data_IF_012198540298
#
_entry.id   IF_012198540298
#
_cell.length_a   1.000
_cell.length_b   1.000
_cell.length_c   1.000
_cell.angle_alpha   90.00
_cell.angle_beta   90.00
_cell.angle_gamma   90.00
#
_symmetry.space_group_name_H-M   'P 1'
#
loop_
_entity.id
_entity.type
_entity.pdbx_description
1 polymer ?
#
# COMPACT_ATOMS: atom_id res chain seq x y z
N UNK A 1 2.71 -29.91 23.57
CA UNK A 1 2.91 -29.10 22.30
C UNK A 1 3.81 -29.44 22.22
N UNK A 2 5.13 -29.30 21.51
CA UNK A 2 6.53 -29.11 21.42
C UNK A 2 6.96 -27.98 20.57
N UNK A 3 7.79 -26.97 21.81
CA UNK A 3 8.31 -25.87 21.51
C UNK A 3 8.96 -26.05 19.87
N UNK A 4 9.71 -24.81 19.41
CA UNK A 4 10.24 -24.72 18.17
C UNK A 4 11.48 -24.37 18.72
N UNK A 5 13.17 -24.84 17.84
CA UNK A 5 14.15 -23.88 18.40
C UNK A 5 13.98 -23.01 17.38
N UNK A 6 14.12 -21.39 17.51
CA UNK A 6 14.59 -20.45 16.83
C UNK A 6 16.03 -20.38 16.17
N UNK A 7 16.25 -19.83 15.23
CA UNK A 7 17.68 -19.49 14.30
C UNK A 7 18.31 -19.37 15.30
N UNK A 8 18.00 -18.22 16.63
CA UNK A 8 19.15 -17.91 17.27
C UNK A 8 18.96 -18.55 18.81
N UNK A 9 18.43 -19.56 18.73
CA UNK A 9 18.52 -20.90 19.78
C UNK A 9 17.77 -20.87 20.72
N UNK A 10 16.57 -20.14 20.58
CA UNK A 10 15.58 -19.76 21.58
C UNK A 10 14.59 -21.00 21.78
N UNK A 11 13.87 -21.24 22.63
CA UNK A 11 12.95 -22.55 22.40
C UNK A 11 11.75 -21.77 23.00
N UNK A 12 11.15 -21.55 21.71
CA UNK A 12 9.72 -20.79 22.03
C UNK A 12 8.33 -21.85 21.78
N UNK A 13 7.10 -21.67 21.74
CA UNK A 13 5.92 -22.21 21.70
C UNK A 13 5.61 -21.78 20.02
N UNK A 14 5.16 -23.43 19.50
CA UNK A 14 4.70 -22.83 18.37
C UNK A 14 4.29 -21.68 17.73
N UNK A 15 4.43 -21.06 16.86
CA UNK A 15 3.18 -20.11 16.44
C UNK A 15 3.82 -18.59 16.93
N UNK A 16 4.94 -18.45 17.96
CA UNK A 16 5.68 -17.59 18.65
C UNK A 16 7.07 -17.04 18.27
N UNK A 17 6.78 -15.54 18.33
CA UNK A 17 8.34 -15.53 17.86
C UNK A 17 9.13 -15.20 19.18
N UNK A 18 10.25 -15.81 19.26
CA UNK A 18 11.59 -14.81 20.25
C UNK A 18 11.61 -13.33 20.18
N UNK A 19 12.23 -13.13 21.43
CA UNK A 19 12.64 -11.93 21.43
C UNK A 19 13.97 -10.97 20.42
N UNK A 20 14.47 -12.39 19.90
CA UNK A 20 15.33 -11.74 18.73
C UNK A 20 15.02 -11.85 17.09
N UNK A 21 13.95 -12.67 17.31
CA UNK A 21 12.48 -12.66 15.82
C UNK A 21 12.30 -11.44 15.85
N UNK A 22 12.04 -10.90 16.56
CA UNK A 22 10.59 -9.82 16.92
C UNK A 22 11.76 -8.21 16.36
N UNK A 23 13.06 -8.68 17.07
CA UNK A 23 13.72 -7.86 17.06
C UNK A 23 14.34 -7.59 15.71
N UNK A 24 14.55 -8.44 15.21
CA UNK A 24 15.03 -8.61 13.92
C UNK A 24 14.13 -8.19 12.73
N UNK A 25 12.50 -8.66 12.65
CA UNK A 25 11.24 -7.96 12.20
C UNK A 25 11.28 -7.17 12.45
N UNK A 26 11.11 -6.13 13.55
CA UNK A 26 11.15 -4.92 13.51
C UNK A 26 12.51 -3.85 12.90
N UNK A 27 13.46 -4.65 12.96
CA UNK A 27 14.84 -3.92 12.61
C UNK A 27 14.42 -3.43 11.09
N UNK A 28 13.53 -4.81 10.49
CA UNK A 28 13.43 -4.85 9.00
C UNK A 28 12.43 -3.87 8.46
N UNK A 29 11.22 -3.94 9.11
CA UNK A 29 10.50 -3.29 8.60
C UNK A 29 10.34 -1.98 8.99
N UNK A 30 11.70 -1.20 10.24
CA UNK A 30 11.72 -0.10 10.08
C UNK A 30 12.75 0.07 9.15
N UNK A 31 13.76 -0.56 8.49
CA UNK A 31 14.70 -0.18 6.84
C UNK A 31 13.83 -0.14 6.21
N UNK A 32 13.00 -0.85 5.88
CA UNK A 32 11.73 -0.75 4.79
C UNK A 32 11.00 0.63 4.86
N UNK A 33 10.31 0.97 6.48
CA UNK A 33 9.91 2.06 5.83
C UNK A 33 10.86 3.44 6.16
N UNK A 34 11.96 3.55 6.11
CA UNK A 34 12.79 4.62 5.82
C UNK A 34 12.94 4.43 4.72
N UNK A 35 13.19 3.49 3.82
CA UNK A 35 13.23 3.34 2.75
C UNK A 35 12.31 4.30 1.89
N UNK A 36 10.82 3.66 2.04
CA UNK A 36 9.73 4.01 1.53
C UNK A 36 9.26 5.70 1.78
N UNK A 37 9.99 5.99 2.72
CA UNK A 37 9.41 7.35 2.90
C UNK A 37 7.92 7.57 3.80
N UNK A 38 7.48 8.94 4.40
CA UNK A 38 6.56 9.04 4.77
C UNK A 38 5.60 9.01 4.06
N UNK A 39 4.16 9.01 3.93
CA UNK A 39 3.21 8.96 3.21
C UNK A 39 2.58 10.29 3.07
N UNK A 40 2.76 11.81 3.15
CA UNK A 40 3.37 12.71 2.48
C UNK A 40 4.27 12.96 1.77
N UNK A 41 5.75 12.52 2.01
CA UNK A 41 6.64 12.45 0.97
C UNK A 41 6.54 12.19 -0.44
N UNK A 42 5.25 10.86 -0.23
CA UNK A 42 5.11 10.27 -1.41
C UNK A 42 3.81 10.34 -1.84
N UNK A 43 3.58 12.07 -1.85
CA UNK A 43 2.59 13.01 -2.12
C UNK A 43 1.03 12.51 -1.94
N UNK A 44 0.87 11.43 -0.72
CA UNK A 44 -0.71 11.86 -0.24
C UNK A 44 -0.30 12.71 1.27
N UNK A 45 -0.45 13.95 0.72
CA UNK A 45 -0.52 15.15 1.99
C UNK A 45 -1.57 15.87 2.11
N UNK A 46 -1.99 17.04 2.03
CA UNK A 46 -3.17 17.69 2.73
C UNK A 46 -3.72 17.93 1.78
N UNK A 47 -3.19 18.22 0.64
CA UNK A 47 -4.02 18.62 -1.03
C UNK A 47 -4.92 17.54 -1.42
N UNK A 48 -3.74 16.45 -1.11
CA UNK A 48 -4.15 15.09 -1.77
C UNK A 48 -5.34 14.74 -0.92
N UNK A 49 -5.53 14.58 0.43
CA UNK A 49 -6.41 14.16 1.42
C UNK A 49 -7.92 15.66 0.81
N UNK A 50 -7.86 16.68 0.66
CA UNK A 50 -8.75 17.67 0.40
C UNK A 50 -9.32 17.34 -1.06
N UNK A 51 -8.48 16.76 -1.93
CA UNK A 51 -8.86 16.52 -3.71
C UNK A 51 -9.43 15.09 -3.34
N UNK A 52 -9.36 14.42 -2.91
CA UNK A 52 -9.98 12.85 -2.27
C UNK A 52 -11.04 12.97 -1.88
N UNK A 53 -11.55 14.01 -0.57
CA UNK A 53 -12.80 13.65 -0.41
C UNK A 53 -13.49 14.32 -1.70
N UNK A 54 -13.22 15.85 -2.09
CA UNK A 54 -14.17 16.02 -3.07
C UNK A 54 -14.16 15.28 -4.25
N UNK A 55 -13.26 14.44 -4.43
CA UNK A 55 -13.50 13.84 -5.88
C UNK A 55 -14.36 12.56 -5.48
N UNK A 56 -14.18 11.57 -4.03
CA UNK A 56 -15.51 10.82 -3.83
C UNK A 56 -16.89 11.51 -3.57
N UNK A 57 -16.85 12.74 -3.37
CA UNK A 57 -18.12 13.39 -2.89
C UNK A 57 -18.84 13.18 -4.14
N UNK A 58 -18.17 13.09 -5.77
CA UNK A 58 -18.62 13.47 -6.70
C UNK A 58 -18.75 12.27 -7.92
N UNK A 59 -18.00 11.78 -7.43
CA UNK A 59 -17.94 10.33 -7.92
C UNK A 59 -18.30 8.97 -6.69
N UNK A 60 -19.04 9.12 -6.29
CA UNK A 60 -19.53 8.05 -5.56
C UNK A 60 -19.42 6.50 -5.46
N UNK A 61 -19.62 6.32 -6.83
CA UNK A 61 -19.63 4.51 -7.70
C UNK A 61 -18.38 4.81 -8.16
N UNK A 62 -17.88 3.03 -7.77
CA UNK A 62 -16.81 2.85 -8.70
C UNK A 62 -17.01 2.54 -10.11
N UNK A 63 -15.62 3.00 -10.94
CA UNK A 63 -15.76 3.28 -12.42
C UNK A 63 -15.98 1.82 -13.07
N UNK A 64 -15.40 0.60 -12.26
CA UNK A 64 -15.42 -0.64 -13.10
C UNK A 64 -16.82 -1.31 -12.69
N UNK A 65 -17.14 -1.56 -11.16
CA UNK A 65 -18.39 -2.21 -10.81
C UNK A 65 -19.63 -1.16 -10.44
N UNK A 66 -19.71 -0.38 -10.66
CA UNK A 66 -20.82 0.47 -10.39
C UNK A 66 -20.84 0.59 -8.30
N UNK A 67 -20.62 -0.15 -7.78
CA UNK A 67 -20.51 -0.60 -6.71
C UNK A 67 -20.32 1.17 -5.37
N UNK A 68 -20.08 1.37 -4.28
CA UNK A 68 -20.11 2.57 -3.66
C UNK A 68 -18.44 2.71 -3.81
N UNK A 69 -17.97 3.85 -4.52
CA UNK A 69 -16.54 4.07 -4.15
C UNK A 69 -15.61 4.52 -2.78
N UNK A 70 -14.77 4.02 -2.73
CA UNK A 70 -13.83 3.98 -1.15
C UNK A 70 -12.57 4.52 -0.99
N UNK A 71 -11.93 4.49 -2.81
CA UNK A 71 -10.77 4.48 -3.00
C UNK A 71 -10.59 5.65 -4.03
N UNK A 72 -9.32 6.41 -4.70
CA UNK A 72 -9.07 6.99 -5.16
C UNK A 72 -7.70 6.57 -5.93
N UNK A 73 -7.85 6.18 -7.13
CA UNK A 73 -6.82 5.46 -7.52
C UNK A 73 -6.15 6.45 -8.71
N UNK A 74 -4.92 6.57 -9.01
CA UNK A 74 -4.11 7.26 -9.85
C UNK A 74 -4.08 6.24 -11.49
N UNK A 75 -4.70 6.95 -12.40
CA UNK A 75 -4.65 6.24 -13.46
C UNK A 75 -3.08 5.77 -14.01
N UNK A 76 -2.22 6.72 -13.85
CA UNK A 76 -0.75 6.82 -14.07
C UNK A 76 -0.35 7.03 -12.61
N UNK A 77 0.62 6.18 -12.69
CA UNK A 77 1.23 6.32 -10.77
C UNK A 77 1.89 7.77 -10.44
N UNK A 78 2.11 8.46 -9.68
CA UNK A 78 2.51 9.37 -8.68
C UNK A 78 3.88 8.98 -9.47
N UNK A 79 4.69 8.16 -8.93
CA UNK A 79 6.21 8.02 -9.08
C UNK A 79 6.03 8.06 -10.84
N UNK A 80 5.59 7.25 -11.51
CA UNK A 80 6.20 8.13 -13.42
C UNK A 80 5.81 9.48 -14.13
N UNK A 81 4.31 9.73 -13.35
CA UNK A 81 3.95 11.20 -13.69
C UNK A 81 3.13 11.91 -11.98
N UNK A 82 4.70 12.48 -11.61
CA UNK A 82 3.94 13.58 -10.31
C UNK A 82 3.54 14.59 -10.57
N UNK A 83 3.74 14.93 -11.98
CA UNK A 83 2.46 16.06 -12.49
C UNK A 83 1.43 16.19 -12.21
N UNK A 84 1.23 15.06 -12.94
CA UNK A 84 -0.63 14.38 -12.94
C UNK A 84 -0.97 13.99 -11.27
N UNK A 85 0.01 14.18 -10.48
CA UNK A 85 -0.70 14.20 -8.75
C UNK A 85 -2.11 13.98 -8.35
N UNK A 86 -2.06 15.68 -8.80
CA UNK A 86 -3.61 16.24 -8.23
C UNK A 86 -4.25 16.63 -9.51
N UNK A 87 -4.16 15.62 -10.83
CA UNK A 87 -5.15 15.96 -12.16
C UNK A 87 -6.12 15.53 -11.87
N UNK A 88 -7.31 15.84 -11.53
CA UNK A 88 -9.06 14.86 -11.54
C UNK A 88 -9.35 14.11 -12.54
N UNK A 89 -8.69 14.27 -14.13
CA UNK A 89 -8.46 13.52 -15.39
C UNK A 89 -7.57 12.31 -15.25
N UNK A 90 -6.84 12.46 -14.13
CA UNK A 90 -6.00 10.91 -13.85
C UNK A 90 -6.67 10.39 -12.79
N UNK A 91 -7.68 10.80 -12.26
CA UNK A 91 -8.39 10.27 -10.79
C UNK A 91 -9.28 9.14 -11.62
N UNK A 92 -9.64 7.74 -10.31
CA UNK A 92 -10.83 7.65 -10.95
C UNK A 92 -11.27 6.79 -9.44
N UNK A 93 -12.52 6.70 -9.24
CA UNK A 93 -13.11 6.02 -7.99
C UNK A 93 -13.18 4.77 -8.21
N UNK A 94 -13.10 3.92 -7.13
CA UNK A 94 -12.79 2.37 -7.00
C UNK A 94 -13.56 1.98 -5.89
N UNK A 95 -14.48 0.53 -5.69
CA UNK A 95 -14.47 0.24 -4.63
C UNK A 95 -13.50 -0.44 -4.01
N UNK A 96 -13.14 -1.14 -2.66
CA UNK A 96 -11.83 -1.85 -2.38
C UNK A 96 -11.42 -3.34 -2.78
N UNK A 97 -12.57 -3.99 -3.40
CA UNK A 97 -11.79 -5.30 -4.68
C UNK A 97 -11.18 -5.23 -5.72
N UNK A 98 -12.52 -4.09 -6.46
CA UNK A 98 -11.56 -3.94 -7.44
C UNK A 98 -10.25 -3.02 -7.22
N UNK A 99 -10.27 -2.27 -6.77
CA UNK A 99 -8.80 -1.78 -6.47
C UNK A 99 -7.64 -2.03 -5.99
N UNK A 100 -7.95 -3.51 -5.12
CA UNK A 100 -6.99 -4.64 -4.99
C UNK A 100 -6.68 -5.13 -5.89
N UNK A 101 -7.47 -5.71 -6.83
CA UNK A 101 -7.84 -6.57 -7.91
C UNK A 101 -6.45 -6.11 -8.56
N UNK A 102 -6.58 -4.45 -9.28
CA UNK A 102 -5.47 -3.63 -9.81
C UNK A 102 -3.88 -3.77 -9.36
N UNK A 103 -3.91 -3.39 -8.10
CA UNK A 103 -2.56 -3.11 -7.33
C UNK A 103 -2.04 -4.79 -7.27
N UNK A 104 -2.62 -5.66 -7.47
CA UNK A 104 -2.18 -6.90 -7.59
C UNK A 104 -1.48 -7.39 -9.22
N UNK A 105 -2.48 -6.70 -9.88
CA UNK A 105 -1.94 -6.64 -11.59
C UNK A 105 -0.88 -5.98 -11.61
N UNK A 106 -0.48 -4.62 -11.25
CA UNK A 106 0.53 -3.65 -11.42
C UNK A 106 1.06 -4.43 -11.04
N UNK A 107 1.19 -5.13 -9.52
CA UNK A 107 2.42 -5.22 -8.53
C UNK A 107 3.12 -6.72 -9.25
N UNK A 108 2.20 -7.56 -9.71
CA UNK A 108 2.74 -9.41 -10.71
C UNK A 108 3.44 -8.35 -12.16
N UNK A 109 2.87 -7.68 -12.88
CA UNK A 109 3.44 -7.11 -13.78
C UNK A 109 4.65 -6.14 -13.50
N UNK A 110 5.15 -6.08 -12.33
CA UNK A 110 6.17 -5.14 -11.65
C UNK A 110 7.52 -6.31 -10.97
N UNK A 111 6.70 -7.14 -11.08
CA UNK A 111 7.35 -8.44 -10.61
C UNK A 111 8.62 -8.92 -11.55
N UNK A 112 9.85 -8.74 -10.82
CA UNK A 112 11.40 -9.39 -11.96
C UNK A 112 11.79 -7.91 -12.80
N UNK A 113 10.79 -6.97 -12.84
CA UNK A 113 11.42 -5.26 -14.01
C UNK A 113 12.70 -5.20 -12.60
N UNK A 114 13.62 -5.51 -12.91
CA UNK A 114 15.04 -4.72 -12.45
C UNK A 114 14.77 -3.09 -12.71
N UNK A 115 14.98 -2.63 -11.48
CA UNK A 115 15.15 -0.98 -11.81
C UNK A 115 16.23 -0.74 -12.53
#
# INVERSE_FOLDING_TARGET
MVNRITSCGCSVPKGQKCIHEQARITARQKANDEQRGTSSARGYDKDWSKLRFRFLHHNPNCVVCGAKASHVDHIQSVRDRPDLRLDPSNLRSMCHPCHSQRTARDQSANWGRKK
#
